data_IF_420643945634
#
_entry.id   IF_420643945634
#
_cell.length_a   1.000
_cell.length_b   1.000
_cell.length_c   1.000
_cell.angle_alpha   90.00
_cell.angle_beta   90.00
_cell.angle_gamma   90.00
#
_symmetry.space_group_name_H-M   'P 1'
#
loop_
_entity.id
_entity.type
_entity.pdbx_description
1 polymer ?
#
# COMPACT_ATOMS: atom_id res chain seq x y z
N UNK A 1 -0.82 -4.43 18.31
CA UNK A 1 -1.24 -3.18 18.89
C UNK A 1 -1.94 -3.27 17.21
N UNK A 2 -3.32 -2.66 17.35
CA UNK A 2 -4.57 -2.33 15.72
C UNK A 2 -4.66 -1.24 15.69
N UNK A 3 -4.28 -0.18 14.63
CA UNK A 3 -4.83 0.99 14.32
C UNK A 3 -6.20 0.83 13.64
N UNK A 4 -6.80 1.52 13.64
CA UNK A 4 -8.05 1.46 12.19
C UNK A 4 -8.30 3.09 12.19
N UNK A 5 -8.94 3.26 10.83
CA UNK A 5 -9.07 4.69 10.58
C UNK A 5 -9.98 4.52 9.34
N UNK A 6 -10.59 5.98 8.90
CA UNK A 6 -11.27 5.76 7.40
C UNK A 6 -10.50 7.00 6.49
N UNK A 7 -10.01 6.56 5.52
CA UNK A 7 -9.55 7.74 4.58
C UNK A 7 -11.04 8.01 3.77
N UNK A 8 -10.99 9.66 3.66
CA UNK A 8 -12.24 10.05 2.75
C UNK A 8 -11.08 10.81 1.45
N UNK A 9 -11.80 10.31 0.46
CA UNK A 9 -11.21 10.79 -0.78
C UNK A 9 -11.87 12.49 -0.70
N UNK A 10 -11.05 13.48 -0.88
CA UNK A 10 -11.06 14.60 -1.00
C UNK A 10 -11.31 15.30 -2.61
N UNK A 11 -11.07 14.19 -3.75
CA UNK A 11 -10.99 14.44 -4.80
C UNK A 11 -11.16 13.03 -5.48
N UNK A 12 -11.23 13.04 -6.49
CA UNK A 12 -11.49 12.01 -7.75
C UNK A 12 -10.33 11.37 -7.27
N UNK A 13 -9.52 9.72 -6.59
CA UNK A 13 -9.00 8.73 -6.44
C UNK A 13 -8.79 7.61 -7.38
N UNK A 14 -7.89 7.52 -8.19
CA UNK A 14 -7.20 6.55 -8.99
C UNK A 14 -6.57 5.74 -8.12
N UNK A 15 -6.71 4.04 -8.35
CA UNK A 15 -5.82 3.37 -8.23
C UNK A 15 -5.80 2.41 -9.23
N UNK A 16 -5.22 2.21 -9.67
CA UNK A 16 -4.65 0.98 -11.12
C UNK A 16 -5.07 -0.27 -10.50
N UNK A 17 -6.14 -1.20 -11.42
CA UNK A 17 -6.55 -2.14 -11.49
C UNK A 17 -6.20 -3.37 -12.57
N UNK A 18 -6.33 -4.19 -12.64
CA UNK A 18 -6.15 -5.22 -13.42
C UNK A 18 -7.50 -4.77 -14.59
N UNK A 19 -7.31 -4.79 -15.63
CA UNK A 19 -8.25 -4.33 -16.73
C UNK A 19 -8.96 -6.05 -17.07
N UNK A 20 -10.46 -6.28 -17.00
CA UNK A 20 -10.89 -7.15 -17.57
C UNK A 20 -11.50 -6.80 -18.90
N UNK A 21 -11.73 -5.42 -19.38
CA UNK A 21 -12.51 -4.81 -20.21
C UNK A 21 -11.56 -4.46 -21.06
N UNK A 22 -11.26 -4.54 -22.21
CA UNK A 22 -10.44 -4.19 -23.45
C UNK A 22 -11.04 -2.42 -23.54
N UNK A 23 -12.23 -1.99 -23.49
CA UNK A 23 -12.73 -0.65 -23.43
C UNK A 23 -12.89 0.15 -22.15
N UNK A 24 -11.82 -0.05 -21.69
CA UNK A 24 -11.47 0.63 -20.31
C UNK A 24 -9.84 0.71 -20.56
N UNK A 25 -9.20 2.17 -20.56
CA UNK A 25 -8.12 2.59 -20.50
C UNK A 25 -7.40 2.30 -19.01
N UNK A 26 -7.58 2.89 -18.07
CA UNK A 26 -7.57 3.00 -16.89
C UNK A 26 -8.43 2.27 -15.43
N UNK A 27 -8.66 1.38 -15.84
CA UNK A 27 -9.50 0.30 -15.05
C UNK A 27 -8.82 0.81 -13.85
N UNK A 28 -9.97 1.10 -12.21
CA UNK A 28 -9.71 0.87 -11.13
C UNK A 28 -9.55 -0.43 -10.72
N UNK A 29 -9.26 -0.57 -9.35
CA UNK A 29 -8.98 -1.83 -8.56
C UNK A 29 -9.72 -2.24 -8.21
N UNK A 30 -10.22 -3.66 -7.99
CA UNK A 30 -11.31 -4.49 -8.03
C UNK A 30 -10.65 -6.08 -7.09
N UNK A 31 -11.02 -6.14 -6.01
CA UNK A 31 -10.79 -7.26 -5.90
C UNK A 31 -11.44 -8.31 -5.89
N UNK A 32 -11.52 -9.71 -5.67
CA UNK A 32 -11.82 -10.87 -6.26
C UNK A 32 -13.38 -11.09 -5.94
N UNK A 33 -13.71 -10.30 -5.26
CA UNK A 33 -15.63 -10.09 -5.04
C UNK A 33 -15.71 -9.19 -6.13
N UNK A 34 -15.45 -8.19 -6.72
CA UNK A 34 -15.50 -7.05 -7.76
C UNK A 34 -16.02 -5.75 -8.00
N UNK A 35 -15.64 -6.07 -6.01
CA UNK A 35 -15.62 -4.32 -5.11
C UNK A 35 -14.38 -3.81 -5.38
N UNK A 36 -14.96 -2.29 -5.12
CA UNK A 36 -13.68 -1.33 -5.34
C UNK A 36 -12.62 -1.52 -4.11
N UNK A 37 -11.60 -0.85 -4.29
CA UNK A 37 -10.57 -1.15 -3.00
C UNK A 37 -9.59 -0.87 -3.20
N UNK A 38 -8.39 -0.38 -2.31
CA UNK A 38 -7.40 0.37 -1.89
C UNK A 38 -6.45 -1.17 -2.10
N UNK A 39 -5.78 -1.57 -2.20
CA UNK A 39 -4.81 -2.72 -1.91
C UNK A 39 -3.86 -2.14 -0.69
N UNK A 40 -3.54 -2.72 0.12
CA UNK A 40 -2.96 -2.63 1.61
C UNK A 40 -1.68 -2.06 0.98
N UNK A 41 -0.75 -2.84 -0.28
CA UNK A 41 0.42 -2.55 -0.74
C UNK A 41 0.58 -1.29 -1.28
N UNK A 42 -0.79 -0.31 -2.09
CA UNK A 42 -0.44 0.77 -2.38
C UNK A 42 -0.29 1.81 -0.62
N UNK A 43 -1.22 1.51 -0.60
CA UNK A 43 -0.62 2.17 1.08
C UNK A 43 0.40 2.39 1.83
N UNK A 44 1.05 1.00 1.91
CA UNK A 44 2.60 0.42 2.82
C UNK A 44 3.11 1.11 1.86
N UNK A 45 3.11 1.55 0.42
CA UNK A 45 4.28 1.73 -0.40
C UNK A 45 4.44 3.78 0.11
N UNK A 46 3.11 4.46 -0.12
CA UNK A 46 2.58 5.67 0.30
C UNK A 46 3.28 6.26 1.46
N UNK A 47 3.01 5.45 2.51
CA UNK A 47 3.28 5.16 4.15
C UNK A 47 4.90 5.21 4.26
N UNK A 48 5.83 4.20 4.00
CA UNK A 48 6.63 4.14 3.69
C UNK A 48 7.58 5.22 3.38
N UNK A 49 7.11 5.54 1.75
CA UNK A 49 7.91 6.46 1.68
C UNK A 49 8.11 7.95 2.34
N UNK A 50 6.59 8.21 2.98
CA UNK A 50 6.45 9.26 3.96
C UNK A 50 7.50 8.90 5.20
N UNK A 51 7.42 7.75 6.02
CA UNK A 51 8.44 7.43 6.53
C UNK A 51 9.90 7.79 6.02
N UNK A 52 10.27 7.46 5.02
CA UNK A 52 11.69 7.63 4.86
C UNK A 52 12.00 9.29 4.71
N UNK A 53 11.33 10.40 3.83
CA UNK A 53 10.94 11.17 4.01
C UNK A 53 11.03 12.23 5.37
N UNK A 54 10.25 11.55 6.12
CA UNK A 54 10.15 12.01 7.49
C UNK A 54 11.20 11.99 8.89
N UNK A 55 11.57 10.77 9.06
CA UNK A 55 12.49 10.38 9.54
C UNK A 55 13.97 9.26 9.20
N UNK A 56 13.77 9.09 7.86
CA UNK A 56 14.91 9.00 7.13
C UNK A 56 14.78 7.23 6.84
N UNK A 57 16.47 6.71 6.21
CA UNK A 57 16.49 5.41 5.98
C UNK A 57 16.51 4.42 7.08
N UNK A 58 17.09 4.22 8.37
CA UNK A 58 17.73 3.91 8.92
C UNK A 58 16.11 3.56 10.14
N UNK A 59 15.41 4.25 10.22
CA UNK A 59 14.54 4.38 11.23
C UNK A 59 13.27 3.85 10.01
N UNK A 60 13.86 4.23 9.02
CA UNK A 60 11.99 2.89 8.32
C UNK A 60 12.25 2.34 8.11
N UNK A 61 13.35 1.73 7.87
CA UNK A 61 14.08 0.02 7.40
C UNK A 61 13.73 -0.74 8.76
N UNK A 62 14.06 -0.13 10.10
CA UNK A 62 14.09 -0.49 11.06
C UNK A 62 12.25 -1.16 11.07
N UNK A 63 11.10 -0.65 10.58
CA UNK A 63 9.81 -0.88 10.85
C UNK A 63 9.41 -1.21 9.69
N UNK A 64 9.52 -1.15 8.53
CA UNK A 64 9.61 -1.83 7.07
C UNK A 64 9.83 -2.83 6.67
N UNK A 65 11.41 -3.34 7.27
CA UNK A 65 12.18 -4.13 6.81
C UNK A 65 13.11 -3.54 5.40
N UNK A 66 13.97 -3.55 5.23
CA UNK A 66 15.22 -3.21 4.74
C UNK A 66 15.14 -3.72 3.68
N UNK A 67 15.59 -3.35 2.34
CA UNK A 67 15.50 -4.01 1.09
C UNK A 67 16.41 -4.78 0.71
N UNK A 68 15.68 -6.27 -0.01
CA UNK A 68 16.30 -7.32 -0.19
C UNK A 68 17.80 -7.05 -0.58
N UNK A 69 18.74 -6.61 -0.05
CA UNK A 69 20.00 -6.48 -1.11
C UNK A 69 21.06 -7.88 -1.18
N UNK A 70 21.32 -8.31 -2.25
CA UNK A 70 21.90 -9.08 -3.06
C UNK A 70 23.51 -9.30 -2.02
N UNK A 71 23.80 -9.24 -1.39
CA UNK A 71 24.81 -9.73 -0.59
C UNK A 71 24.83 -9.42 0.72
N UNK A 72 24.02 -9.60 1.75
CA UNK A 72 23.54 -9.64 3.12
C UNK A 72 22.49 -10.29 3.53
N UNK A 73 22.48 -11.63 3.46
CA UNK A 73 21.60 -12.33 3.82
C UNK A 73 21.29 -12.36 5.21
N UNK A 74 22.23 -12.01 6.33
CA UNK A 74 22.06 -12.02 7.83
C UNK A 74 21.30 -10.61 8.34
N UNK A 75 21.29 -9.03 7.34
CA UNK A 75 20.73 -7.85 7.73
C UNK A 75 19.84 -7.96 7.49
N UNK A 76 18.67 -8.89 7.22
CA UNK A 76 17.39 -8.63 6.63
C UNK A 76 16.38 -9.10 7.45
N UNK A 77 14.59 -8.25 7.65
CA UNK A 77 13.90 -8.88 8.89
C UNK A 77 12.52 -8.53 7.48
N UNK A 78 10.99 -8.84 8.11
CA UNK A 78 10.00 -8.70 7.55
C UNK A 78 9.41 -7.63 8.23
N UNK A 79 9.08 -6.34 7.41
CA UNK A 79 7.92 -5.66 7.45
C UNK A 79 7.19 -6.22 9.48
N UNK A 80 7.50 -5.03 10.34
CA UNK A 80 6.55 -5.15 11.22
C UNK A 80 5.44 -4.49 11.48
N UNK A 81 4.76 -3.95 10.48
CA UNK A 81 3.60 -3.57 10.08
C UNK A 81 3.11 -4.37 8.87
N UNK A 82 1.74 -4.19 9.05
CA UNK A 82 1.16 -5.51 8.24
C UNK A 82 -0.20 -4.34 8.15
N UNK A 83 -0.84 -3.97 6.43
CA UNK A 83 -1.54 -3.17 6.25
C UNK A 83 -2.49 -3.72 5.50
N UNK A 84 -3.91 -4.05 6.39
CA UNK A 84 -4.83 -4.44 5.14
C UNK A 84 -5.29 -3.52 4.24
N UNK A 85 -5.99 -4.58 2.80
CA UNK A 85 -6.55 -3.63 2.12
C UNK A 85 -8.00 -3.37 2.51
N UNK A 86 -7.81 -1.66 2.11
CA UNK A 86 -9.43 -0.85 2.44
C UNK A 86 -10.59 -0.68 1.43
N UNK A 87 -11.64 -1.29 1.47
CA UNK A 87 -12.81 -1.44 1.03
C UNK A 87 -13.03 0.09 0.61
N UNK A 88 -13.59 0.30 -0.66
CA UNK A 88 -14.30 1.85 -0.67
C UNK A 88 -16.00 1.59 -0.65
N UNK A 89 -16.31 2.54 0.24
CA UNK A 89 -17.72 2.53 0.30
C UNK A 89 -17.93 4.67 -0.12
N UNK A 90 -18.98 3.96 -1.17
CA UNK A 90 -19.21 5.16 -2.13
C UNK A 90 -20.67 5.91 -1.01
N UNK A 91 -20.46 7.31 -1.83
CA UNK A 91 -21.94 7.82 -0.84
C UNK A 91 -23.19 6.92 -1.32
#
# INVERSE_FOLDING_TARGET
>A
MRIKGRFTARTPLHVGGYGESVETDLPLARNGAGAWYIPGTSITGVLRAWCLSAFGEEATDVLWGPPMTRGNPDRGHASFVLIEDAEVTLP
#
